data_IF_718837700544
#
_entry.id   IF_718837700544
#
_cell.length_a   1.000
_cell.length_b   1.000
_cell.length_c   1.000
_cell.angle_alpha   90.00
_cell.angle_beta   90.00
_cell.angle_gamma   90.00
#
_symmetry.space_group_name_H-M   'P 1'
#
loop_
_entity.id
_entity.type
_entity.pdbx_description
1 polymer ?
#
# COMPACT_ATOMS: atom_id res chain seq x y z
N UNK A 1 7.03 -14.09 8.06
CA UNK A 1 7.03 -14.25 5.98
C UNK A 1 5.36 -14.54 5.86
N UNK A 2 5.15 -13.66 4.76
CA UNK A 2 3.86 -13.86 4.40
C UNK A 2 2.72 -15.42 4.20
N UNK A 3 4.09 -15.95 3.63
CA UNK A 3 3.67 -17.49 3.96
C UNK A 3 2.59 -17.86 4.88
N UNK A 4 3.68 -17.87 6.12
CA UNK A 4 3.16 -17.81 7.28
C UNK A 4 2.16 -17.74 8.06
N UNK A 5 1.68 -16.28 7.55
CA UNK A 5 0.95 -15.23 8.02
C UNK A 5 -0.81 -16.66 8.53
N UNK A 6 -1.35 -16.35 9.54
CA UNK A 6 -2.34 -17.04 9.37
C UNK A 6 -3.53 -16.07 8.28
N UNK A 7 -4.80 -17.08 7.37
CA UNK A 7 -5.54 -17.04 6.17
C UNK A 7 -5.93 -15.67 6.15
N UNK A 8 -6.79 -14.79 7.90
CA UNK A 8 -7.26 -14.19 7.70
C UNK A 8 -6.71 -12.79 7.58
N UNK A 9 -5.20 -13.01 8.11
CA UNK A 9 -4.59 -11.62 7.91
C UNK A 9 -3.64 -11.13 6.03
N UNK A 10 -3.48 -12.52 5.88
CA UNK A 10 -3.01 -12.79 4.20
C UNK A 10 -4.37 -11.68 3.53
N UNK A 11 -6.03 -11.82 3.87
CA UNK A 11 -7.08 -11.88 3.24
C UNK A 11 -7.03 -10.32 3.22
N UNK A 12 -6.35 -9.77 4.67
CA UNK A 12 -6.50 -7.96 5.29
C UNK A 12 -5.57 -7.44 4.27
N UNK A 13 -4.06 -7.88 4.15
CA UNK A 13 -3.08 -7.39 3.13
C UNK A 13 -3.54 -7.36 2.10
N UNK A 14 -4.16 -8.39 1.31
CA UNK A 14 -4.91 -8.48 -0.16
C UNK A 14 -5.60 -7.82 -0.40
N UNK A 15 -6.86 -7.26 0.76
CA UNK A 15 -7.80 -6.24 0.44
C UNK A 15 -6.66 -4.55 0.61
N UNK A 16 -5.94 -4.42 1.54
CA UNK A 16 -5.42 -3.58 1.61
C UNK A 16 -4.62 -2.76 0.35
N UNK A 17 -3.76 -4.06 -0.64
CA UNK A 17 -2.97 -3.86 -1.65
C UNK A 17 -3.59 -3.83 -2.85
N UNK A 18 -5.21 -4.23 -2.66
CA UNK A 18 -6.08 -3.61 -3.58
C UNK A 18 -6.51 -2.08 -3.41
N UNK A 19 -6.84 -1.39 -1.89
CA UNK A 19 -7.40 -0.42 -1.67
C UNK A 19 -6.19 1.08 -2.54
N UNK A 20 -4.81 0.55 -2.42
CA UNK A 20 -3.35 0.85 -2.90
C UNK A 20 -3.51 1.06 -4.18
N UNK A 21 -3.63 -0.22 -5.44
CA UNK A 21 -3.88 0.26 -6.51
C UNK A 21 -4.74 0.93 -6.68
N UNK A 22 -6.39 1.01 -6.50
CA UNK A 22 -7.05 2.08 -7.02
C UNK A 22 -6.93 3.47 -6.81
N UNK A 23 -6.29 3.73 -5.42
CA UNK A 23 -5.85 4.81 -5.32
C UNK A 23 -5.06 5.21 -6.28
N UNK A 24 -3.76 4.36 -6.60
CA UNK A 24 -3.15 5.38 -7.97
C UNK A 24 -3.53 5.01 -9.43
N UNK A 25 -4.46 4.25 -9.53
CA UNK A 25 -5.56 4.49 -10.59
C UNK A 25 -6.76 5.72 -10.76
N UNK A 26 -6.68 6.23 -9.39
CA UNK A 26 -8.07 7.36 -9.55
C UNK A 26 -7.26 8.59 -9.33
N UNK A 27 -5.89 8.39 -8.48
CA UNK A 27 -4.99 9.76 -8.10
C UNK A 27 -3.59 9.63 -8.98
N UNK A 28 -3.52 10.01 -10.31
CA UNK A 28 -2.44 9.82 -11.29
C UNK A 28 -1.67 11.53 -10.62
N UNK A 29 -2.65 12.53 -10.30
CA UNK A 29 -1.22 13.73 -9.89
C UNK A 29 -0.89 13.50 -8.77
N UNK A 30 -1.01 12.41 -7.71
CA UNK A 30 -0.64 12.14 -6.44
C UNK A 30 0.64 11.22 -7.34
N UNK A 31 0.23 10.09 -7.98
CA UNK A 31 1.37 9.14 -8.09
C UNK A 31 2.44 9.95 -8.99
N UNK A 32 2.28 11.36 -9.82
CA UNK A 32 3.31 11.85 -10.59
C UNK A 32 4.11 12.78 -9.62
N UNK A 33 3.75 12.96 -8.21
CA UNK A 33 4.98 13.44 -7.32
C UNK A 33 5.55 12.40 -6.67
N UNK A 34 5.11 11.31 -6.15
CA UNK A 34 5.86 10.17 -5.77
C UNK A 34 6.95 9.52 -6.89
N UNK A 35 6.30 9.66 -8.04
CA UNK A 35 7.48 9.14 -8.89
C UNK A 35 8.65 10.53 -9.15
N UNK A 36 8.33 12.12 -9.43
CA UNK A 36 9.41 13.15 -9.37
C UNK A 36 9.90 13.26 -7.95
N UNK A 37 9.92 12.26 -6.83
CA UNK A 37 10.21 12.32 -5.22
C UNK A 37 11.95 12.90 -5.23
N UNK A 38 12.34 12.50 -6.25
CA UNK A 38 13.98 12.64 -6.09
C UNK A 38 14.24 14.25 -5.57
N UNK A 39 13.39 15.10 -6.63
CA UNK A 39 13.50 16.67 -6.58
C UNK A 39 12.67 17.08 -4.87
N UNK A 40 11.27 16.13 -5.00
CA UNK A 40 10.72 16.62 -3.95
C UNK A 40 10.64 15.72 -2.81
N UNK A 41 11.22 15.34 -2.10
CA UNK A 41 11.38 14.63 -1.00
C UNK A 41 10.25 14.50 0.31
N UNK A 42 9.69 16.19 0.54
CA UNK A 42 9.02 16.80 1.43
C UNK A 42 7.51 16.46 0.66
N UNK A 43 7.31 17.21 -0.58
CA UNK A 43 6.22 16.49 -0.85
C UNK A 43 5.55 15.06 -1.15
N UNK A 44 5.97 14.47 -1.81
CA UNK A 44 6.57 12.71 -1.58
C UNK A 44 5.85 12.66 -0.28
N UNK A 45 6.77 12.93 0.90
CA UNK A 45 6.37 12.39 2.18
C UNK A 45 4.87 12.29 2.71
N UNK A 46 3.92 13.95 2.13
CA UNK A 46 2.85 14.08 2.32
C UNK A 46 2.10 13.58 1.24
N UNK A 47 2.46 13.40 0.38
CA UNK A 47 1.28 12.38 -0.40
C UNK A 47 1.00 11.18 0.11
N UNK A 48 2.26 10.31 0.44
CA UNK A 48 2.31 9.19 0.80
C UNK A 48 1.70 9.02 2.10
N UNK A 49 1.77 9.73 3.22
CA UNK A 49 0.76 9.97 4.21
C UNK A 49 -0.58 10.19 4.31
N UNK A 50 -0.68 10.82 2.82
CA UNK A 50 -2.58 11.31 2.67
C UNK A 50 -3.02 9.77 2.17
N UNK A 51 -2.30 9.35 1.49
CA UNK A 51 -2.79 7.60 0.57
C UNK A 51 -2.62 6.77 1.68
N UNK A 52 -1.81 6.74 2.61
CA UNK A 52 -1.90 6.13 3.79
C UNK A 52 -2.76 6.29 4.84
N UNK A 53 -3.59 7.60 4.75
CA UNK A 53 -3.97 7.60 5.75
C UNK A 53 -5.93 7.11 4.65
N UNK A 54 -5.94 7.05 3.67
CA UNK A 54 -7.02 6.58 2.73
C UNK A 54 -7.11 4.66 2.94
N UNK A 55 -6.11 4.54 3.00
CA UNK A 55 -5.68 2.69 3.33
C UNK A 55 -6.03 2.27 4.98
N UNK A 56 -6.00 3.54 5.32
CA UNK A 56 -6.43 3.38 7.06
C UNK A 56 -7.71 3.10 7.15
N UNK A 57 -8.13 4.19 6.79
CA UNK A 57 -9.32 4.61 6.82
C UNK A 57 -10.14 3.36 5.97
N UNK A 58 -10.12 3.06 4.85
CA UNK A 58 -10.59 1.62 4.53
C UNK A 58 -10.40 0.26 5.13
N UNK A 59 -8.88 0.27 5.62
CA UNK A 59 -9.12 -0.92 6.48
C UNK A 59 -10.32 -0.87 7.69
N UNK A 60 -10.36 -0.08 8.53
CA UNK A 60 -11.15 0.07 9.80
C UNK A 60 -12.32 -0.02 9.41
N UNK A 61 -12.93 0.62 8.06
CA UNK A 61 -14.18 0.44 7.22
C UNK A 61 -14.72 -1.17 7.15
N UNK A 62 -13.42 -1.82 7.18
CA UNK A 62 -13.70 -3.46 7.06
C UNK A 62 -13.75 -4.26 8.57
N UNK A 63 -12.80 -3.93 9.17
CA UNK A 63 -12.54 -4.22 10.18
C UNK A 63 -13.29 -3.90 11.68
N UNK A 64 -14.60 -3.96 11.74
CA UNK A 64 -15.33 -4.02 12.75
C UNK A 64 -14.48 -4.10 14.44
N UNK A 65 -14.13 -4.99 14.10
CA UNK A 65 -13.52 -5.54 15.23
C UNK A 65 -12.55 -4.76 15.81
N UNK A 66 -11.37 -3.98 15.04
CA UNK A 66 -10.59 -2.90 15.37
C UNK A 66 -11.59 -1.48 15.86
N UNK A 67 -12.85 -1.13 15.87
CA UNK A 67 -13.54 0.24 16.55
C UNK A 67 -13.71 0.33 17.95
N UNK A 68 -12.98 1.15 18.54
CA UNK A 68 -12.74 1.54 19.75
C UNK A 68 -11.62 0.60 20.52
N UNK A 69 -11.06 0.86 19.58
CA UNK A 69 -9.41 0.07 20.09
C UNK A 69 -8.18 0.79 19.95
N UNK A 70 -6.63 0.46 19.99
CA UNK A 70 -5.85 1.34 19.82
C UNK A 70 -5.67 1.93 18.76
N UNK A 71 -5.93 1.21 17.41
CA UNK A 71 -6.28 1.67 16.43
C UNK A 71 -7.11 2.41 15.53
N UNK A 72 -8.45 2.62 16.13
CA UNK A 72 -9.33 3.47 15.99
C UNK A 72 -9.14 4.67 16.14
N UNK A 73 -7.98 5.41 15.29
CA UNK A 73 -8.14 6.96 15.75
C UNK A 73 -7.24 7.23 14.49
N UNK A 74 -7.44 8.73 14.21
CA UNK A 74 -6.86 9.20 12.55
C UNK A 74 -5.45 9.08 12.22
N UNK A 75 -4.96 8.65 11.13
CA UNK A 75 -3.77 8.35 10.63
C UNK A 75 -2.51 8.91 11.72
N UNK A 76 -2.73 10.23 11.65
CA UNK A 76 -1.91 11.27 12.03
C UNK A 76 -1.58 10.83 14.04
N UNK A 77 -2.63 10.00 14.44
CA UNK A 77 -2.57 9.71 16.10
C UNK A 77 -1.99 8.58 16.07
N UNK A 78 -1.76 7.39 14.80
CA UNK A 78 -1.50 6.36 15.34
C UNK A 78 -0.04 6.38 15.59
N UNK A 79 0.54 5.13 16.39
CA UNK A 79 1.95 5.07 16.69
C UNK A 79 3.09 5.30 15.49
N UNK A 80 3.73 5.64 15.71
CA UNK A 80 4.80 5.65 14.26
C UNK A 80 5.41 4.63 13.37
N UNK A 81 5.26 3.34 14.25
CA UNK A 81 5.19 1.42 13.69
C UNK A 81 3.91 1.24 12.80
N UNK A 82 2.88 1.94 13.55
CA UNK A 82 1.50 1.97 12.33
C UNK A 82 1.57 2.59 11.30
N UNK A 83 1.26 3.85 11.78
CA UNK A 83 1.55 4.57 10.45
C UNK A 83 2.86 4.28 9.35
N UNK A 84 4.09 3.27 9.83
CA UNK A 84 5.07 2.75 8.87
C UNK A 84 4.24 1.57 7.96
N UNK A 85 3.10 0.57 8.64
CA UNK A 85 2.63 -0.06 7.70
C UNK A 85 2.03 0.40 6.56
N UNK A 86 1.25 1.21 6.72
CA UNK A 86 -0.09 1.75 5.79
C UNK A 86 0.88 2.56 5.03
N UNK A 87 1.98 3.31 4.98
CA UNK A 87 3.28 4.22 4.51
C UNK A 87 4.15 3.73 3.84
N UNK A 88 4.12 1.86 4.43
CA UNK A 88 4.87 1.40 3.21
C UNK A 88 4.46 0.18 2.08
N UNK A 89 3.00 -0.28 2.82
CA UNK A 89 2.09 -0.39 0.80
C UNK A 89 2.27 0.59 0.02
N UNK A 90 2.02 1.78 0.15
CA UNK A 90 2.07 2.59 -0.68
C UNK A 90 3.41 2.80 -1.53
N UNK A 91 4.88 2.86 -0.57
CA UNK A 91 5.70 2.80 -1.09
C UNK A 91 6.55 1.84 -2.08
N UNK A 92 5.91 0.96 -1.46
CA UNK A 92 6.08 -0.91 -2.36
C UNK A 92 5.30 -0.93 -3.73
N UNK A 93 4.08 -0.39 -3.76
CA UNK A 93 3.41 0.24 -5.02
C UNK A 93 4.02 0.68 -5.86
N UNK A 94 4.67 1.73 -5.38
CA UNK A 94 5.48 3.09 -5.88
C UNK A 94 6.64 2.42 -6.65
N UNK A 95 7.22 1.56 -5.64
CA UNK A 95 8.83 0.73 -6.11
C UNK A 95 8.30 -0.18 -7.06
N UNK A 96 7.24 -1.29 -7.18
CA UNK A 96 6.65 -1.95 -8.04
C UNK A 96 6.22 -1.43 -9.56
N UNK A 97 5.47 -0.31 -9.32
CA UNK A 97 4.98 0.46 -10.58
C UNK A 97 6.00 1.09 -11.18
N UNK A 98 7.72 1.62 -10.84
CA UNK A 98 8.77 2.07 -11.36
C UNK A 98 9.44 0.68 -12.12
N UNK A 99 9.54 -0.52 -11.33
CA UNK A 99 9.65 -1.58 -12.06
C UNK A 99 8.48 -2.29 -13.01
N UNK A 100 7.99 -2.07 -13.14
CA UNK A 100 6.77 -2.17 -14.06
C UNK A 100 6.75 -0.98 -15.40
N UNK A 101 7.02 0.10 -15.22
CA UNK A 101 7.55 1.17 -15.94
C UNK A 101 8.49 0.68 -17.27
N UNK A 102 9.38 0.11 -16.18
CA UNK A 102 11.21 -0.38 -16.71
C UNK A 102 10.89 -1.16 -17.74
N UNK A 103 9.86 -2.39 -16.87
CA UNK A 103 9.34 -3.53 -17.48
C UNK A 103 8.30 -3.56 -18.83
N UNK A 104 7.71 -2.22 -18.89
CA UNK A 104 6.72 -2.39 -20.06
C UNK A 104 7.24 -1.44 -21.20
N UNK A 105 8.25 -0.90 -21.14
CA UNK A 105 9.31 -0.44 -21.75
C UNK A 105 9.91 -1.82 -22.53
N UNK A 106 10.58 -3.13 -21.70
CA UNK A 106 11.33 -3.65 -22.39
C UNK A 106 10.02 -4.86 -22.80
N UNK A 107 8.77 -4.90 -22.96
CA UNK A 107 7.77 -5.79 -23.14
C UNK A 107 6.67 -5.77 -23.22
N UNK A 108 6.84 -4.65 -24.08
CA UNK A 108 5.37 -4.90 -25.52
C UNK A 108 5.14 -5.75 -26.19
N UNK A 109 4.90 -6.81 -25.47
CA UNK A 109 4.53 -8.02 -25.88
C UNK A 109 3.88 -9.01 -25.27
N UNK A 110 3.97 -9.02 -23.63
CA UNK A 110 3.44 -10.03 -23.17
C UNK A 110 2.24 -9.40 -21.44
N UNK A 111 0.97 -8.89 -21.93
CA UNK A 111 -0.04 -8.14 -21.07
C UNK A 111 -0.82 -8.68 -19.75
N UNK A 112 -0.61 -10.27 -19.30
CA UNK A 112 -1.21 -10.72 -18.86
C UNK A 112 -0.33 -11.44 -17.51
N UNK A 113 1.04 -11.57 -17.29
CA UNK A 113 1.82 -12.25 -15.97
C UNK A 113 2.06 -10.67 -15.05
N UNK A 114 2.73 -9.45 -15.69
CA UNK A 114 3.21 -8.55 -14.99
C UNK A 114 2.07 -8.34 -14.12
N UNK A 115 0.74 -8.32 -14.06
CA UNK A 115 -0.15 -7.60 -13.31
C UNK A 115 -0.68 -8.61 -12.34
N UNK A 116 -0.35 -9.63 -12.67
CA UNK A 116 -1.16 -10.66 -11.20
C UNK A 116 0.36 -10.70 -10.31
N UNK A 117 1.78 -10.82 -11.11
CA UNK A 117 2.89 -10.85 -10.01
C UNK A 117 2.91 -9.47 -9.31
N UNK A 118 1.94 -8.35 -9.73
CA UNK A 118 2.32 -7.11 -9.15
C UNK A 118 1.17 -7.43 -7.38
N UNK A 119 0.26 -8.15 -7.78
CA UNK A 119 -0.55 -8.25 -6.70
C UNK A 119 -0.31 -9.72 -5.84
N UNK A 120 0.64 -10.31 -5.81
CA UNK A 120 1.31 -11.14 -5.13
C UNK A 120 2.27 -10.63 -4.54
N UNK A 121 3.36 -9.76 -5.09
CA UNK A 121 4.13 -9.45 -4.42
C UNK A 121 3.84 -8.28 -3.23
N UNK A 122 3.00 -7.40 -3.19
CA UNK A 122 1.82 -6.44 -2.05
C UNK A 122 1.53 -7.39 -1.14
N UNK A 123 1.13 -8.16 -1.65
CA UNK A 123 0.61 -9.60 -0.78
C UNK A 123 1.62 -10.17 0.22
N UNK A 124 2.72 -10.63 -0.60
CA UNK A 124 3.95 -11.43 0.23
C UNK A 124 4.65 -10.13 1.50
N UNK A 125 4.28 -9.45 1.52
CA UNK A 125 4.61 -8.30 2.51
C UNK A 125 4.06 -8.34 3.93
N UNK A 126 4.43 -8.73 5.14
CA UNK A 126 3.92 -8.45 6.46
C UNK A 126 3.33 -6.79 6.85
N UNK A 127 2.26 -6.34 6.22
CA UNK A 127 1.66 -5.28 6.75
C UNK A 127 1.08 -5.07 8.27
N UNK A 128 -0.15 -6.25 8.30
CA UNK A 128 -0.87 -6.86 9.49
C UNK A 128 -0.30 -7.85 9.43
N UNK A 129 -0.58 -8.07 10.71
CA UNK A 129 -0.24 -9.80 10.97
C UNK A 129 0.85 -10.02 12.73
N UNK A 130 1.61 -8.52 13.51
CA UNK A 130 2.11 -8.50 14.14
C UNK A 130 1.38 -8.03 15.41
N UNK A 131 1.02 -8.59 16.41
CA UNK A 131 0.48 -8.63 17.66
C UNK A 131 -0.70 -7.31 18.20
N UNK A 132 -1.88 -8.17 18.60
CA UNK A 132 -2.18 -7.88 19.79
C UNK A 132 -2.45 -9.04 20.46
#
# INVERSE_FOLDING_TARGET
>A
DFADLPQDWKQENEAAAAVVVDLFHNSPSEVDILEFSKSQKAAAEEVTKRMASVVHDKWLERNDWAKGGELDVPFEDLSPEEQAKDMDQIKLAMKLSKEDKDVAWAVEQAECVTFLNKYGRMVDMHFYGDGI
#
